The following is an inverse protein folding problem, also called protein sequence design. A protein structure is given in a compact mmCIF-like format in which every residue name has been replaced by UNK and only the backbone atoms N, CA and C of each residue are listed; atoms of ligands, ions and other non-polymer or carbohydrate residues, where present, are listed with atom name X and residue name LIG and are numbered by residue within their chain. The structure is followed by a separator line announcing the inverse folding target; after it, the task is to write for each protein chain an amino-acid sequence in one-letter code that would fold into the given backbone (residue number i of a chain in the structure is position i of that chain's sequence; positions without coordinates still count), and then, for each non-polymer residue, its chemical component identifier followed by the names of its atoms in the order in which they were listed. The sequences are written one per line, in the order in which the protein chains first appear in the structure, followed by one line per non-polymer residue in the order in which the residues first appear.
data_IF_750316127402
#
_entry.id   IF_750316127402
#
_cell.length_a   1.000
_cell.length_b   1.000
_cell.length_c   1.000
_cell.angle_alpha   90.00
_cell.angle_beta   90.00
_cell.angle_gamma   90.00
#
_symmetry.space_group_name_H-M   'P 1'
#
loop_
_entity.id
_entity.type
_entity.pdbx_description
1 polymer ?
#
# COMPACT_ATOMS: atom_id res chain seq x y z
N UNK A 1 60.08 6.61 -1.01
CA UNK A 1 58.59 7.17 -1.69
C UNK A 1 57.45 6.38 -1.30
N UNK A 2 56.89 5.96 -0.59
CA UNK A 2 55.76 5.10 -0.53
C UNK A 2 54.45 5.87 -0.85
N UNK A 3 53.72 5.72 -1.84
CA UNK A 3 52.67 6.13 -2.72
C UNK A 3 51.30 5.95 -2.12
N UNK A 4 51.07 6.89 -1.02
CA UNK A 4 49.97 6.84 -0.01
C UNK A 4 48.90 6.91 -0.25
N UNK A 5 48.06 5.62 -1.29
CA UNK A 5 47.17 5.81 -2.10
C UNK A 5 46.05 6.18 -0.86
N UNK A 6 45.52 7.01 -1.53
CA UNK A 6 44.64 7.80 -0.22
C UNK A 6 43.31 6.68 -1.29
N UNK A 7 42.80 5.46 -0.46
CA UNK A 7 41.77 5.06 -0.70
C UNK A 7 40.20 5.74 -1.34
N UNK A 8 39.87 6.12 -2.10
CA UNK A 8 38.95 6.77 -2.23
C UNK A 8 37.51 6.07 -1.76
N UNK A 9 36.83 7.24 -0.76
CA UNK A 9 35.64 6.51 0.30
C UNK A 9 34.78 6.13 -0.62
N UNK A 10 34.05 4.77 -0.37
CA UNK A 10 32.98 3.93 -1.23
C UNK A 10 31.92 4.54 -0.97
N UNK A 11 31.36 5.01 -2.34
CA UNK A 11 30.44 5.72 -2.35
C UNK A 11 28.79 5.23 -1.89
N UNK A 12 27.95 6.06 -1.34
CA UNK A 12 26.68 6.11 -0.56
C UNK A 12 25.62 6.21 -1.18
N UNK A 13 24.72 5.39 -1.45
CA UNK A 13 23.63 5.07 -2.53
C UNK A 13 22.89 5.02 -1.34
N UNK A 14 21.47 6.60 -0.96
CA UNK A 14 20.69 6.54 -0.32
C UNK A 14 19.03 6.27 -1.41
N UNK A 15 18.06 5.01 -0.79
CA UNK A 15 17.26 4.49 -1.36
C UNK A 15 15.71 5.01 -0.72
N UNK A 16 15.39 6.12 -1.01
CA UNK A 16 14.18 6.56 -0.04
C UNK A 16 12.85 5.64 -0.60
N UNK A 17 12.44 4.51 0.28
CA UNK A 17 11.49 3.64 -0.09
C UNK A 17 12.08 2.04 0.04
N UNK A 18 11.25 1.39 0.69
CA UNK A 18 11.17 -0.56 0.38
C UNK A 18 10.28 -1.34 -0.53
N UNK A 19 9.52 -0.33 -1.40
CA UNK A 19 8.37 -0.60 -2.18
C UNK A 19 8.90 -1.67 -3.50
N UNK A 20 8.66 -2.21 -4.48
CA UNK A 20 8.74 -2.61 -5.41
C UNK A 20 10.00 -1.76 -5.94
N UNK A 21 10.27 -0.47 -6.25
CA UNK A 21 11.62 0.17 -6.86
C UNK A 21 12.17 0.20 -6.15
N UNK A 22 12.47 0.25 -4.82
CA UNK A 22 13.58 0.64 -4.24
C UNK A 22 14.24 -0.69 -3.80
N UNK A 23 13.24 -1.84 -3.58
CA UNK A 23 13.70 -3.07 -3.35
C UNK A 23 14.53 -3.41 -4.70
N UNK A 24 13.87 -3.38 -5.96
CA UNK A 24 14.60 -4.05 -7.35
C UNK A 24 15.81 -3.02 -7.49
N UNK A 25 15.76 -1.44 -7.00
CA UNK A 25 17.17 -1.04 -7.29
C UNK A 25 18.20 -1.89 -6.39
N UNK A 26 17.58 -1.35 -5.02
CA UNK A 26 19.00 -2.23 -3.84
C UNK A 26 19.30 -3.43 -4.58
N UNK A 27 18.97 -4.63 -4.92
CA UNK A 27 19.02 -5.49 -5.45
C UNK A 27 19.91 -5.60 -6.78
N UNK A 28 19.57 -4.78 -7.22
CA UNK A 28 20.47 -4.34 -8.79
C UNK A 28 21.82 -3.72 -8.26
N UNK A 29 22.27 -3.01 -6.92
CA UNK A 29 23.50 -2.82 -6.94
C UNK A 29 23.96 -3.68 -5.88
N UNK A 30 23.68 -5.08 -5.74
CA UNK A 30 24.36 -5.89 -4.62
C UNK A 30 26.00 -5.92 -4.79
N UNK A 31 26.69 -6.23 -6.31
CA UNK A 31 27.17 -6.20 -6.45
C UNK A 31 28.36 -5.24 -6.77
N UNK A 32 27.80 -4.01 -6.54
CA UNK A 32 28.32 -2.43 -6.91
C UNK A 32 29.28 -1.93 -5.93
N UNK A 33 30.17 -1.24 -6.18
CA UNK A 33 31.14 -0.77 -5.13
C UNK A 33 30.82 0.18 -4.33
N UNK A 34 29.60 0.39 -3.71
CA UNK A 34 29.11 1.41 -3.30
C UNK A 34 28.35 0.65 -1.46
N UNK A 35 28.47 1.60 -1.07
CA UNK A 35 27.44 1.40 0.26
C UNK A 35 25.93 2.04 -0.02
N UNK A 36 24.80 0.86 -0.06
CA UNK A 36 23.54 1.18 -0.16
C UNK A 36 22.66 1.16 1.24
N UNK A 37 22.15 2.26 1.22
CA UNK A 37 20.84 2.53 2.54
C UNK A 37 19.68 2.27 1.97
N UNK A 38 18.57 1.73 2.37
CA UNK A 38 17.86 1.92 2.23
C UNK A 38 16.67 2.23 3.60
N UNK A 39 15.93 3.83 3.30
CA UNK A 39 15.26 4.35 4.35
C UNK A 39 13.68 4.29 4.00
N UNK A 40 12.94 3.84 4.79
CA UNK A 40 11.41 3.47 4.86
C UNK A 40 11.21 3.94 5.88
N UNK A 41 9.91 4.39 6.08
CA UNK A 41 9.00 4.44 7.07
C UNK A 41 8.25 3.27 8.14
N UNK A 42 8.65 2.65 7.26
CA UNK A 42 7.68 0.90 7.37
C UNK A 42 8.98 0.23 7.40
N UNK A 43 9.00 -1.03 8.08
CA UNK A 43 10.08 -2.21 8.23
C UNK A 43 9.72 -3.57 7.40
N UNK A 44 8.66 -3.29 6.45
CA UNK A 44 8.45 -4.23 5.45
C UNK A 44 8.20 -3.91 4.02
N UNK A 45 8.24 -4.31 3.06
CA UNK A 45 7.69 -4.80 1.65
C UNK A 45 6.58 -5.02 1.77
N UNK A 46 5.73 -4.10 1.25
CA UNK A 46 4.29 -4.49 1.13
C UNK A 46 4.11 -4.91 -0.55
N UNK A 47 3.22 -6.47 -0.52
CA UNK A 47 3.05 -6.49 -2.16
C UNK A 47 1.47 -5.90 -2.31
N UNK A 48 1.41 -4.48 -2.70
CA UNK A 48 0.32 -3.56 -2.72
C UNK A 48 -0.66 -4.41 -3.92
N UNK A 49 -0.58 -5.60 -5.03
CA UNK A 49 -1.51 -5.84 -5.81
C UNK A 49 -2.48 -6.80 -5.17
N UNK A 50 -1.96 -7.24 -3.64
CA UNK A 50 -3.32 -8.38 -3.16
C UNK A 50 -3.25 -8.01 -1.40
N UNK A 51 -3.35 -6.32 -1.64
CA UNK A 51 -4.28 -5.17 -0.64
C UNK A 51 -5.72 -5.34 -0.55
N UNK A 52 -6.84 -6.14 -1.89
CA UNK A 52 -7.69 -6.32 -2.26
C UNK A 52 -8.30 -7.60 -1.14
N UNK A 53 -7.24 -8.78 -1.16
CA UNK A 53 -7.85 -9.51 -0.23
C UNK A 53 -7.38 -9.37 0.60
N UNK A 54 -6.91 -8.45 1.55
CA UNK A 54 -6.78 -8.25 3.08
C UNK A 54 -8.05 -7.42 3.21
N UNK A 55 -8.67 -6.41 1.93
CA UNK A 55 -9.49 -5.76 2.72
C UNK A 55 -11.09 -6.76 2.70
N UNK A 56 -10.90 -8.21 1.82
CA UNK A 56 -12.21 -8.57 1.92
C UNK A 56 -11.96 -9.73 2.94
N UNK A 57 -10.81 -10.17 3.48
CA UNK A 57 -10.63 -10.97 4.73
C UNK A 57 -10.12 -12.36 3.87
N UNK A 58 -10.07 -12.54 2.38
CA UNK A 58 -9.27 -13.53 2.17
C UNK A 58 -7.94 -14.20 2.63
N UNK A 59 -6.84 -12.37 2.60
CA UNK A 59 -5.20 -13.11 3.29
C UNK A 59 -5.44 -12.18 4.16
N UNK A 60 -4.23 -12.57 5.17
CA UNK A 60 -3.65 -12.39 6.54
C UNK A 60 -3.06 -11.00 6.58
N UNK A 61 -2.52 -9.38 6.56
CA UNK A 61 -1.55 -8.74 5.88
C UNK A 61 -0.21 -9.22 6.18
N UNK A 62 0.18 -10.26 7.11
CA UNK A 62 1.34 -10.90 7.19
C UNK A 62 2.00 -11.83 6.08
N UNK A 63 0.80 -12.28 5.21
CA UNK A 63 1.12 -12.89 4.11
C UNK A 63 1.53 -12.19 2.97
N UNK A 64 1.07 -10.81 3.16
CA UNK A 64 1.27 -9.95 2.18
C UNK A 64 2.61 -8.38 2.45
N UNK A 65 3.43 -8.80 3.46
CA UNK A 65 3.90 -7.55 4.19
C UNK A 65 5.33 -8.67 4.58
N UNK A 66 6.59 -8.29 3.46
CA UNK A 66 7.55 -9.01 4.31
C UNK A 66 8.88 -8.27 4.63
N UNK A 67 9.43 -8.86 5.58
CA UNK A 67 10.87 -7.40 6.28
C UNK A 67 11.64 -7.16 5.38
N UNK A 68 11.92 -5.90 5.44
CA UNK A 68 12.54 -5.34 3.96
C UNK A 68 14.21 -5.88 4.79
N UNK A 69 14.59 -6.26 5.72
CA UNK A 69 15.68 -6.74 6.42
C UNK A 69 15.97 -8.41 6.04
N UNK A 70 14.63 -9.06 6.01
CA UNK A 70 14.66 -10.31 5.40
C UNK A 70 14.98 -10.53 4.09
N UNK A 71 14.56 -9.80 2.96
CA UNK A 71 14.32 -9.48 1.95
C UNK A 71 15.92 -9.68 1.43
N UNK A 72 16.84 -8.13 2.12
CA UNK A 72 17.93 -7.48 1.48
C UNK A 72 18.92 -8.65 2.81
N UNK A 73 19.23 -9.71 3.80
CA UNK A 73 19.72 -9.87 4.47
C UNK A 73 20.92 -10.60 4.13
N UNK A 74 20.88 -11.20 3.26
CA UNK A 74 22.09 -11.97 2.27
C UNK A 74 23.09 -10.47 1.27
N UNK A 75 22.57 -9.27 1.40
CA UNK A 75 23.52 -8.32 0.88
C UNK A 75 24.11 -7.61 1.75
N UNK A 76 25.39 -7.55 1.53
CA UNK A 76 26.23 -7.71 2.36
C UNK A 76 26.68 -5.89 2.70
N UNK A 77 26.60 -4.72 1.28
CA UNK A 77 26.66 -3.72 1.27
C UNK A 77 25.23 -2.95 1.29
N UNK A 78 24.14 -3.47 1.85
CA UNK A 78 23.34 -2.72 2.02
C UNK A 78 22.62 -2.92 3.84
N UNK A 79 22.80 -1.42 4.02
CA UNK A 79 21.70 -1.21 5.41
C UNK A 79 20.35 -1.26 5.04
N UNK A 80 19.55 -1.35 6.11
CA UNK A 80 17.87 -0.82 6.23
C UNK A 80 17.49 0.17 7.26
N UNK A 81 17.37 0.95 7.34
CA UNK A 81 16.78 2.09 8.45
C UNK A 81 15.69 2.30 8.10
N UNK A 82 14.76 2.39 9.61
CA UNK A 82 13.29 2.69 9.80
C UNK A 82 13.06 3.83 10.38
N UNK A 83 13.14 5.20 8.57
CA UNK A 83 12.83 6.68 9.02
C UNK A 83 11.88 6.95 7.93
N UNK A 84 11.26 7.94 8.40
CA UNK A 84 10.69 8.84 7.48
C UNK A 84 11.29 10.07 6.92
N UNK A 85 11.85 10.17 5.74
CA UNK A 85 12.46 11.14 4.73
C UNK A 85 11.17 12.26 4.59
N UNK A 86 11.42 13.04 5.29
CA UNK A 86 10.28 14.79 5.20
C UNK A 86 10.43 15.59 4.28
N UNK A 87 12.53 15.38 4.01
CA UNK A 87 12.71 16.45 3.56
C UNK A 87 13.94 16.17 2.22
N UNK A 88 13.81 16.61 1.06
CA UNK A 88 15.43 16.38 0.31
C UNK A 88 15.92 17.88 0.56
N UNK A 89 17.27 17.64 0.77
CA UNK A 89 18.00 18.79 0.18
C UNK A 89 18.74 18.02 -0.64
N UNK A 90 18.65 18.89 -2.19
CA UNK A 90 20.03 18.94 -3.61
C UNK A 90 20.99 19.57 -2.97
N UNK A 91 20.91 20.63 -2.51
CA UNK A 91 21.91 20.85 -2.60
C UNK A 91 23.36 21.09 -1.43
N UNK A 92 22.23 20.30 0.18
CA UNK A 92 23.64 19.82 0.81
C UNK A 92 23.83 17.87 0.57
N UNK A 93 23.21 17.50 -0.77
CA UNK A 93 23.37 16.41 -0.96
C UNK A 93 22.47 15.54 0.45
N UNK A 94 21.20 15.84 1.49
CA UNK A 94 21.52 15.05 2.56
C UNK A 94 19.26 15.44 2.97
N UNK A 95 19.07 14.55 3.34
CA UNK A 95 18.25 14.24 3.56
C UNK A 95 17.55 14.09 5.27
N UNK A 96 16.62 15.68 5.21
CA UNK A 96 15.61 15.13 7.05
C UNK A 96 15.35 14.00 7.11
N UNK A 97 15.38 13.10 8.15
CA UNK A 97 14.74 12.54 8.45
C UNK A 97 14.23 12.42 10.19
N UNK A 98 13.56 11.36 10.70
CA UNK A 98 12.98 11.57 11.61
C UNK A 98 14.20 11.11 12.61
N UNK A 99 15.06 10.43 12.17
CA UNK A 99 16.74 10.04 13.26
C UNK A 99 17.39 10.56 13.46
N UNK A 100 17.01 11.78 12.20
CA UNK A 100 18.49 12.69 12.20
C UNK A 100 18.63 12.99 10.31
N UNK A 101 19.92 13.69 10.29
CA UNK A 101 20.47 13.78 8.81
C UNK A 101 21.11 13.05 8.16
N UNK A 102 20.52 12.56 7.18
CA UNK A 102 21.11 11.46 6.59
C UNK A 102 22.12 12.07 4.65
N UNK A 103 23.17 11.89 4.40
CA UNK A 103 24.16 12.50 3.59
C UNK A 103 24.12 11.81 2.64
N UNK A 104 24.27 12.13 1.29
CA UNK A 104 24.34 11.09 0.41
C UNK A 104 25.78 11.39 -0.73
N UNK A 105 25.60 10.57 -1.40
CA UNK A 105 26.37 10.80 -2.87
C UNK A 105 25.67 10.35 -3.55
N UNK A 106 24.94 9.64 -4.43
CA UNK A 106 23.69 9.31 -4.60
C UNK A 106 22.48 9.17 -3.98
N UNK A 107 21.48 9.47 -4.24
CA UNK A 107 19.70 8.98 -3.87
C UNK A 107 18.79 8.89 -5.31
N UNK A 108 18.46 7.70 -4.41
CA UNK A 108 17.13 6.94 -5.38
C UNK A 108 15.33 7.44 -4.55
N UNK A 109 14.84 8.13 -5.16
CA UNK A 109 14.02 8.21 -4.99
C UNK A 109 12.48 7.06 -5.41
N UNK A 110 12.45 6.45 -4.10
CA UNK A 110 11.37 5.34 -4.90
C UNK A 110 10.22 5.31 -3.53
N UNK A 111 9.25 6.39 -3.27
CA UNK A 111 8.81 6.92 -1.98
C UNK A 111 7.29 6.46 -2.37
N UNK A 112 6.97 5.73 -3.47
CA UNK A 112 5.47 5.51 -3.86
C UNK A 112 4.63 6.78 -4.23
N UNK A 113 3.24 6.12 -3.68
CA UNK A 113 2.42 6.85 -4.27
C UNK A 113 1.17 7.68 -3.40
N UNK A 114 0.30 8.16 -2.76
CA UNK A 114 -0.95 7.90 -1.81
C UNK A 114 -1.92 8.53 -2.66
N UNK A 115 -3.09 7.88 -2.18
CA UNK A 115 -4.21 8.48 -2.60
C UNK A 115 -4.84 9.52 -2.94
N UNK A 116 -5.00 10.02 -3.99
CA UNK A 116 -5.50 11.53 -4.89
C UNK A 116 -7.09 11.57 -5.05
N UNK A 117 -7.91 12.60 -4.09
CA UNK A 117 -8.99 12.90 -4.21
C UNK A 117 -9.51 13.67 -5.08
N UNK A 118 -8.70 14.51 -5.83
CA UNK A 118 -8.73 15.02 -7.64
C UNK A 118 -8.75 16.64 -6.43
N UNK A 119 -8.41 17.31 -5.43
CA UNK A 119 -8.60 18.67 -4.94
C UNK A 119 -9.72 18.57 -4.23
N UNK A 120 -10.43 17.16 -3.66
CA UNK A 120 -11.27 17.46 -3.01
C UNK A 120 -10.61 16.72 -1.79
N UNK A 121 -9.98 16.98 -0.73
CA UNK A 121 -9.40 16.38 0.47
C UNK A 121 -10.29 16.19 1.32
N UNK A 122 -12.05 16.71 1.72
CA UNK A 122 -12.93 16.47 2.65
C UNK A 122 -13.16 14.75 1.89
N UNK A 123 -13.35 14.29 0.65
CA UNK A 123 -13.50 13.35 0.65
C UNK A 123 -12.97 12.19 1.40
N UNK A 124 -11.83 12.46 1.98
CA UNK A 124 -10.85 11.61 2.37
C UNK A 124 -11.71 11.13 3.92
N UNK A 125 -12.51 11.92 4.73
CA UNK A 125 -13.65 11.16 5.53
C UNK A 125 -14.44 9.59 5.72
N UNK A 126 -14.60 10.44 4.18
CA UNK A 126 -16.00 9.01 3.70
C UNK A 126 -15.33 8.45 3.06
N UNK A 127 -14.41 8.64 2.10
CA UNK A 127 -13.78 7.56 1.59
C UNK A 127 -12.40 6.61 2.18
N UNK A 128 -12.34 5.64 1.67
CA UNK A 128 -10.72 5.19 2.47
C UNK A 128 -10.22 4.47 1.20
N UNK A 129 -8.96 4.85 0.95
CA UNK A 129 -7.99 4.41 -0.09
C UNK A 129 -7.95 3.07 0.01
N UNK A 130 -6.57 2.86 -0.84
CA UNK A 130 -5.89 1.45 -0.86
C UNK A 130 -4.71 1.30 -1.01
N UNK A 131 -4.28 1.26 -0.10
CA UNK A 131 -2.38 1.72 -0.50
C UNK A 131 -1.58 1.38 0.76
N UNK A 132 -1.67 0.94 1.88
CA UNK A 132 -1.12 0.57 2.95
C UNK A 132 -2.38 -0.43 3.72
N UNK A 133 -2.06 -1.24 4.52
CA UNK A 133 -2.32 -2.51 5.29
C UNK A 133 -3.50 -1.84 6.29
N UNK A 134 -3.34 -1.02 6.99
CA UNK A 134 -4.32 0.17 7.65
C UNK A 134 -5.18 0.52 6.94
N UNK A 135 -5.27 1.27 5.51
CA UNK A 135 -6.48 1.16 4.83
C UNK A 135 -6.98 -0.20 4.69
N UNK A 136 -6.81 -1.00 4.27
CA UNK A 136 -7.05 -2.34 3.82
C UNK A 136 -8.02 -3.04 5.31
N UNK A 137 -7.13 -2.61 6.20
CA UNK A 137 -8.21 -3.43 7.70
C UNK A 137 -9.30 -2.59 7.57
N UNK A 138 -9.00 -0.79 7.50
CA UNK A 138 -10.03 -0.10 7.85
C UNK A 138 -10.96 -0.31 6.49
N UNK A 139 -11.00 -0.85 5.80
CA UNK A 139 -12.10 -1.30 4.44
C UNK A 139 -12.52 -2.64 5.25
N UNK A 140 -11.95 -3.46 5.33
CA UNK A 140 -12.34 -4.80 6.29
C UNK A 140 -13.31 -4.48 7.40
N UNK A 141 -12.90 -3.93 8.34
CA UNK A 141 -13.90 -3.38 9.33
C UNK A 141 -15.28 -2.58 9.15
N UNK A 142 -15.02 -1.45 7.81
CA UNK A 142 -16.15 -1.14 7.42
C UNK A 142 -17.10 -1.78 7.16
N UNK A 143 -17.05 -2.88 5.96
CA UNK A 143 -17.52 -3.57 5.26
C UNK A 143 -17.92 -4.56 6.04
N UNK A 144 -17.67 -5.27 7.05
CA UNK A 144 -17.97 -6.28 7.93
C UNK A 144 -19.30 -5.52 9.10
N UNK A 145 -18.67 -4.69 9.64
CA UNK A 145 -19.59 -3.91 11.10
C UNK A 145 -20.88 -3.43 9.85
N UNK A 146 -20.96 -3.08 8.58
CA UNK A 146 -22.21 -2.64 8.04
C UNK A 146 -22.86 -3.96 7.72
N UNK A 147 -22.19 -5.24 7.57
CA UNK A 147 -23.13 -6.26 7.92
C UNK A 147 -23.69 -6.90 9.35
N UNK A 148 -23.00 -6.47 9.78
CA UNK A 148 -23.72 -6.61 11.57
C UNK A 148 -24.76 -5.32 12.01
N UNK A 149 -24.21 -4.14 11.71
CA UNK A 149 -25.34 -3.25 11.70
C UNK A 149 -26.76 -3.59 11.07
N UNK A 150 -26.58 -4.21 9.83
CA UNK A 150 -27.93 -4.56 8.90
C UNK A 150 -28.68 -5.64 9.67
N UNK A 151 -27.93 -6.79 10.67
CA UNK A 151 -28.55 -7.65 11.07
C UNK A 151 -29.50 -7.02 12.03
N UNK A 152 -29.00 -6.18 12.95
CA UNK A 152 -29.95 -5.26 14.17
C UNK A 152 -30.52 -4.60 13.56
N UNK A 153 -30.65 -3.79 12.41
CA UNK A 153 -31.29 -2.89 11.86
C UNK A 153 -32.87 -3.07 11.63
N UNK A 154 -33.63 -2.59 12.11
CA UNK A 154 -35.11 -3.15 11.73
C UNK A 154 -35.87 -2.01 11.05
N UNK A 155 -35.75 -0.92 9.93
CA UNK A 155 -36.02 -0.60 9.30
C UNK A 155 -35.56 -1.12 8.08
N UNK A 156 -36.00 -1.35 6.89
CA UNK A 156 -35.74 -1.78 5.88
C UNK A 156 -35.16 -0.68 4.62
N UNK A 157 -35.58 0.29 4.62
CA UNK A 157 -34.90 1.43 3.99
C UNK A 157 -33.31 1.64 4.49
N UNK A 158 -33.09 1.52 6.48
CA UNK A 158 -31.65 1.78 6.42
C UNK A 158 -30.57 0.62 6.28
N UNK A 159 -31.35 -0.83 6.59
CA UNK A 159 -30.72 -2.24 7.01
C UNK A 159 -30.37 -2.08 4.74
N UNK A 160 -31.35 -1.25 3.82
CA UNK A 160 -30.51 -1.51 2.66
C UNK A 160 -29.56 -0.58 2.14
N UNK A 161 -29.47 0.48 3.10
CA UNK A 161 -28.30 1.74 3.02
C UNK A 161 -27.22 1.10 3.26
N UNK A 162 -26.96 0.47 4.55
CA UNK A 162 -26.25 -0.65 5.10
C UNK A 162 -25.46 -1.29 4.45
N UNK A 163 -26.27 -2.33 3.58
CA UNK A 163 -25.77 -3.39 2.40
C UNK A 163 -25.75 -2.87 1.08
N UNK A 164 -25.43 -1.04 1.04
CA UNK A 164 -24.87 -0.53 -0.18
C UNK A 164 -23.72 -0.45 -0.35
N UNK A 165 -22.90 -0.78 -0.52
CA UNK A 165 -21.04 -0.71 -0.87
C UNK A 165 -21.11 0.18 -2.27
N UNK A 166 -20.09 1.21 -2.07
CA UNK A 166 -19.74 2.05 -3.63
C UNK A 166 -18.09 2.21 -3.65
N UNK A 167 -17.77 1.75 -5.29
CA UNK A 167 -16.43 1.01 -4.81
C UNK A 167 -16.05 2.21 -5.99
N UNK A 168 -15.27 3.34 -5.85
CA UNK A 168 -14.67 4.40 -6.92
C UNK A 168 -13.60 4.25 -7.61
N UNK A 169 -13.51 4.50 -9.15
CA UNK A 169 -12.64 3.29 -10.20
C UNK A 169 -12.86 2.36 -10.17
N UNK A 170 -12.78 1.90 -11.78
CA UNK A 170 -12.97 0.87 -12.62
C UNK A 170 -11.29 0.55 -12.98
N UNK A 171 -10.81 0.85 -12.74
CA UNK A 171 -9.50 0.17 -12.85
C UNK A 171 -9.05 -0.85 -12.06
N UNK A 172 -8.18 -1.75 -12.42
CA UNK A 172 -7.81 -3.26 -11.78
C UNK A 172 -8.20 -3.05 -10.14
N UNK A 173 -7.61 -2.17 -9.38
CA UNK A 173 -8.01 -2.47 -7.90
C UNK A 173 -9.38 -2.20 -7.32
N UNK A 174 -9.75 -1.48 -8.16
CA UNK A 174 -11.62 -1.13 -7.86
C UNK A 174 -12.65 -2.32 -8.48
N UNK A 175 -12.13 -2.81 -9.82
CA UNK A 175 -12.54 -4.20 -10.30
C UNK A 175 -12.45 -5.17 -8.93
N UNK A 176 -11.20 -5.31 -9.09
CA UNK A 176 -10.47 -6.37 -8.34
C UNK A 176 -11.45 -6.58 -6.42
N UNK A 177 -11.47 -5.49 -6.11
CA UNK A 177 -12.12 -5.36 -4.48
C UNK A 177 -13.43 -5.23 -4.92
N UNK A 178 -14.36 -4.78 -5.97
CA UNK A 178 -15.37 -4.33 -6.24
C UNK A 178 -16.40 -6.37 -6.59
N UNK A 179 -15.32 -7.06 -6.99
CA UNK A 179 -15.76 -8.72 -7.14
C UNK A 179 -15.35 -9.18 -5.94
N UNK A 180 -14.23 -9.25 -5.31
CA UNK A 180 -14.15 -10.06 -3.78
C UNK A 180 -14.99 -9.23 -2.74
N UNK A 181 -15.93 -8.32 -2.87
CA UNK A 181 -16.59 -7.87 -2.12
C UNK A 181 -18.39 -8.88 -2.30
N UNK A 182 -18.30 -8.77 -3.75
CA UNK A 182 -19.42 -9.15 -4.36
C UNK A 182 -19.36 -11.53 -3.66
N UNK A 183 -17.74 -11.75 -3.79
CA UNK A 183 -17.91 -12.87 -3.46
C UNK A 183 -17.72 -12.85 -1.80
N UNK A 184 -17.43 -12.22 -0.87
CA UNK A 184 -17.52 -12.14 0.43
C UNK A 184 -18.83 -12.12 0.53
N UNK A 185 -19.73 -11.65 0.10
CA UNK A 185 -21.11 -11.29 0.47
C UNK A 185 -21.88 -12.37 -0.09
N UNK A 186 -21.72 -12.71 -1.16
CA UNK A 186 -22.47 -14.19 -1.61
C UNK A 186 -21.93 -15.43 -1.04
N UNK A 187 -21.12 -15.74 -0.92
CA UNK A 187 -20.30 -16.90 -0.55
C UNK A 187 -19.75 -17.36 0.64
N UNK A 188 -19.09 -16.28 1.44
CA UNK A 188 -18.29 -16.51 2.89
C UNK A 188 -19.58 -16.12 3.90
N UNK A 189 -20.08 -15.15 3.54
CA UNK A 189 -21.07 -14.69 4.62
C UNK A 189 -22.55 -14.88 4.40
N UNK A 190 -23.19 -16.13 3.38
CA UNK A 190 -24.32 -15.96 2.80
C UNK A 190 -24.98 -16.88 4.12
N UNK A 191 -24.78 -17.34 5.05
CA UNK A 191 -25.16 -18.72 5.94
C UNK A 191 -24.63 -17.98 7.39
N UNK A 192 -24.35 -16.64 7.33
CA UNK A 192 -23.70 -16.30 8.93
C UNK A 192 -24.70 -15.43 9.87
N UNK A 193 -25.37 -15.04 9.03
CA UNK A 193 -26.84 -14.04 9.35
C UNK A 193 -28.02 -14.86 9.24
N UNK A 194 -28.92 -13.95 9.99
CA UNK A 194 -30.19 -14.72 10.42
C UNK A 194 -31.41 -13.99 10.06
N UNK A 195 -31.04 -12.44 10.40
CA UNK A 195 -32.40 -12.03 9.36
C UNK A 195 -32.20 -11.12 8.33
N UNK A 196 -31.27 -10.46 8.19
CA UNK A 196 -30.68 -10.42 6.66
C UNK A 196 -30.28 -11.23 5.58
N UNK A 197 -30.07 -11.36 4.21
CA UNK A 197 -29.21 -12.42 3.42
C UNK A 197 -28.34 -11.31 2.75
N UNK A 198 -27.13 -11.70 3.49
CA UNK A 198 -25.73 -11.03 2.67
C UNK A 198 -25.84 -10.88 0.94
N UNK A 199 -26.11 -11.48 0.59
CA UNK A 199 -26.63 -11.62 -1.10
C UNK A 199 -27.10 -10.76 -1.75
N UNK A 200 -27.87 -10.36 -0.62
CA UNK A 200 -28.69 -8.74 -0.99
C UNK A 200 -27.85 -7.27 -1.09
N UNK A 201 -26.50 -7.80 -0.42
CA UNK A 201 -25.58 -6.43 -0.78
C UNK A 201 -25.58 -5.93 -2.65
N UNK A 202 -25.36 -4.63 -2.30
CA UNK A 202 -25.81 -3.71 -3.46
C UNK A 202 -24.11 -2.95 -3.82
N UNK A 203 -23.23 -3.65 -4.52
CA UNK A 203 -22.28 -3.45 -5.09
C UNK A 203 -22.50 -2.18 -6.44
N UNK A 204 -21.96 -1.47 -6.09
CA UNK A 204 -21.69 -0.08 -7.00
C UNK A 204 -20.44 -0.07 -7.34
N UNK A 205 -19.62 0.25 -8.87
CA UNK A 205 -18.91 0.42 -9.50
C UNK A 205 -18.93 1.37 -10.09
N UNK A 206 -18.08 3.00 -9.80
CA UNK A 206 -18.41 3.94 -10.21
C UNK A 206 -17.05 4.53 -11.09
N UNK A 207 -16.99 5.09 -12.55
CA UNK A 207 -15.66 5.05 -13.18
C UNK A 207 -15.97 6.64 -14.00
N UNK A 208 -14.96 7.39 -13.81
CA UNK A 208 -15.23 8.75 -14.87
C UNK A 208 -15.08 8.26 -15.88
N UNK A 209 -14.30 7.94 -16.43
CA UNK A 209 -13.95 7.39 -18.06
C UNK A 209 -15.19 6.65 -18.36
N UNK A 210 -14.94 6.37 -19.69
CA UNK A 210 -16.16 5.55 -20.96
C UNK A 210 -16.23 4.11 -20.12
N UNK A 211 -14.95 3.54 -19.96
CA UNK A 211 -14.98 1.88 -19.62
C UNK A 211 -14.59 1.74 -18.82
N UNK A 212 -14.64 0.51 -18.21
CA UNK A 212 -13.51 -0.16 -16.91
C UNK A 212 -12.59 -1.26 -17.47
N UNK A 213 -11.44 -0.95 -16.73
CA UNK A 213 -10.26 -2.10 -17.36
C UNK A 213 -9.25 -0.83 -18.20
N UNK A 214 -9.63 0.03 -18.68
CA UNK A 214 -8.94 1.01 -19.95
C UNK A 214 -7.71 0.50 -20.32
N UNK A 215 -6.97 0.27 -19.38
CA UNK A 215 -5.14 -0.65 -19.81
C UNK A 215 -5.86 -2.15 -20.72
N UNK A 216 -6.55 -2.70 -20.76
CA UNK A 216 -7.03 -3.97 -21.16
C UNK A 216 -7.32 -3.97 -22.49
N UNK A 217 -6.90 -4.87 -23.70
CA UNK A 217 -8.01 -4.84 -24.97
C UNK A 217 -9.33 -4.68 -24.94
N UNK A 218 -9.73 -4.90 -25.82
CA UNK A 218 -11.14 -5.02 -26.23
C UNK A 218 -11.14 -6.26 -27.47
#
# INVERSE_FOLDING_TARGET
MAINVVSKPVPKVVIVGGGFGGLAAAQALKDAPVNVMVVDRTNYHLFQPLLYQVAMAGLSPGEIAHPIRGILRNQVNTEVVLAEVAKVDLQQRNLKTTIGDISYDYLILAAGAQTNYFGHNEWAEYGVGLKDIDDALEVRRRVLVAFEEAEHETDPAKQKRLLTFIVIGAGPTGVELAGSLAELARFALKKDFRRINPSDARIILLEGLPRVLPPFVE
#
